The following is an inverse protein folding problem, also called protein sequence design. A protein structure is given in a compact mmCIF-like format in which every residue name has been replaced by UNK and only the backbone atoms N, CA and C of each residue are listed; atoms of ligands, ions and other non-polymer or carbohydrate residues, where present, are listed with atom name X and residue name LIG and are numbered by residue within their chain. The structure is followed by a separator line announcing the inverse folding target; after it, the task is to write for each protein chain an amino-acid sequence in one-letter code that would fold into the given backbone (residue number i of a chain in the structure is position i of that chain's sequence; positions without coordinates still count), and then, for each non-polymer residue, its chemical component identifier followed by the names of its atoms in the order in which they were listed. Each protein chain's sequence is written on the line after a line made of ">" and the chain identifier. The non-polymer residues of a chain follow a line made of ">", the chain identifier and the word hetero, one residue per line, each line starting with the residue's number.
data_IF_378913561246
#
_entry.id   IF_378913561246
#
_cell.length_a   1.000
_cell.length_b   1.000
_cell.length_c   1.000
_cell.angle_alpha   90.00
_cell.angle_beta   90.00
_cell.angle_gamma   90.00
#
_symmetry.space_group_name_H-M   'P 1'
#
loop_
_entity.id
_entity.type
_entity.pdbx_description
1 polymer ?
#
# COMPACT_ATOMS: atom_id res chain seq x y z
N UNK A 1 -13.85 -96.17 -37.08
CA UNK A 1 -12.75 -95.49 -36.07
C UNK A 1 -12.91 -93.91 -36.91
N UNK A 2 -13.43 -93.26 -36.94
CA UNK A 2 -13.52 -91.52 -36.88
C UNK A 2 -13.11 -90.44 -36.01
N UNK A 3 -11.94 -90.16 -36.43
CA UNK A 3 -11.27 -88.97 -35.16
C UNK A 3 -11.36 -87.67 -35.95
N UNK A 4 -12.27 -87.29 -34.71
CA UNK A 4 -12.46 -85.73 -34.86
C UNK A 4 -11.68 -84.71 -34.19
N UNK A 5 -10.88 -83.68 -34.89
CA UNK A 5 -10.07 -83.05 -34.39
C UNK A 5 -10.67 -81.78 -34.25
N UNK A 6 -10.97 -81.25 -32.85
CA UNK A 6 -11.20 -79.90 -32.47
C UNK A 6 -10.39 -78.67 -32.40
N UNK A 7 -10.97 -77.72 -33.65
CA UNK A 7 -9.57 -76.65 -33.47
C UNK A 7 -10.20 -75.85 -32.17
N UNK A 8 -8.90 -75.03 -31.01
CA UNK A 8 -9.85 -74.40 -30.56
C UNK A 8 -9.02 -73.04 -30.87
N UNK A 9 -10.10 -72.22 -31.15
CA UNK A 9 -9.40 -71.04 -31.34
C UNK A 9 -8.78 -69.88 -30.19
N UNK A 10 -7.97 -69.28 -30.42
CA UNK A 10 -7.57 -68.37 -28.90
C UNK A 10 -7.62 -67.52 -29.64
N UNK A 11 -8.49 -66.53 -28.71
CA UNK A 11 -8.40 -65.17 -28.58
C UNK A 11 -7.61 -64.28 -27.80
N UNK A 12 -6.89 -63.45 -28.67
CA UNK A 12 -5.74 -62.77 -28.02
C UNK A 12 -6.77 -61.10 -27.72
N UNK A 13 -7.41 -60.98 -26.62
CA UNK A 13 -7.77 -59.74 -26.20
C UNK A 13 -6.42 -58.25 -26.09
N UNK A 14 -6.28 -57.59 -26.96
CA UNK A 14 -5.05 -56.98 -26.98
C UNK A 14 -5.67 -55.34 -25.70
N UNK A 15 -5.48 -55.68 -24.25
CA UNK A 15 -5.92 -54.31 -23.74
C UNK A 15 -4.91 -53.52 -24.01
N UNK A 16 -5.72 -52.50 -24.49
CA UNK A 16 -4.80 -50.79 -24.90
C UNK A 16 -4.88 -50.14 -23.27
N UNK A 17 -3.77 -49.67 -22.76
CA UNK A 17 -3.67 -49.20 -21.75
C UNK A 17 -3.45 -48.30 -22.13
N UNK A 18 -4.27 -47.13 -22.18
CA UNK A 18 -3.94 -45.70 -22.51
C UNK A 18 -3.38 -44.85 -21.13
N UNK A 19 -2.46 -44.42 -21.83
CA UNK A 19 -1.52 -43.94 -20.15
C UNK A 19 -2.25 -42.79 -20.34
N UNK A 20 -2.40 -42.18 -19.42
CA UNK A 20 -2.88 -40.57 -19.35
C UNK A 20 -1.79 -40.51 -18.70
N UNK A 21 -1.11 -39.48 -19.62
CA UNK A 21 0.29 -38.66 -19.08
C UNK A 21 -0.61 -37.35 -18.98
N UNK A 22 -0.86 -37.55 -17.12
CA UNK A 22 -1.16 -35.59 -16.35
C UNK A 22 0.16 -35.16 -16.92
N UNK A 23 -0.32 -34.21 -17.87
CA UNK A 23 0.88 -33.29 -17.98
C UNK A 23 0.31 -32.27 -16.34
N UNK A 24 1.24 -32.39 -15.41
CA UNK A 24 1.41 -31.64 -14.64
C UNK A 24 1.93 -30.35 -15.65
N UNK A 25 0.99 -29.10 -15.66
CA UNK A 25 0.99 -27.94 -16.66
C UNK A 25 2.07 -27.21 -15.42
N UNK A 26 3.57 -27.12 -15.34
CA UNK A 26 4.15 -26.18 -14.27
C UNK A 26 3.27 -25.06 -14.51
N UNK A 27 3.24 -24.45 -13.26
CA UNK A 27 2.53 -23.38 -12.88
C UNK A 27 3.44 -22.26 -13.24
N UNK A 28 2.86 -21.75 -14.27
CA UNK A 28 3.65 -20.90 -15.39
C UNK A 28 3.93 -19.45 -14.42
N UNK A 29 4.88 -18.33 -14.43
CA UNK A 29 4.94 -17.09 -13.82
C UNK A 29 3.90 -16.38 -15.53
N UNK A 30 3.88 -15.10 -15.11
CA UNK A 30 3.42 -14.28 -15.62
C UNK A 30 4.51 -14.13 -17.13
N UNK A 31 3.63 -13.66 -18.11
CA UNK A 31 3.95 -13.64 -19.97
C UNK A 31 3.95 -12.16 -19.50
N UNK A 32 5.12 -11.55 -19.98
CA UNK A 32 5.29 -9.91 -20.49
C UNK A 32 4.60 -9.83 -21.82
N UNK A 33 3.32 -9.10 -21.67
CA UNK A 33 3.17 -8.45 -22.78
C UNK A 33 2.89 -6.81 -23.16
N UNK A 34 2.57 -6.68 -24.32
CA UNK A 34 2.03 -5.46 -24.77
C UNK A 34 0.92 -5.05 -24.35
N UNK A 35 0.97 -3.48 -23.86
CA UNK A 35 -0.19 -2.84 -23.42
C UNK A 35 -1.07 -2.48 -24.82
N UNK A 36 -2.67 -2.26 -24.43
CA UNK A 36 -2.83 -1.73 -23.05
C UNK A 36 -3.47 -2.93 -21.89
N UNK A 37 -3.93 -2.59 -21.18
CA UNK A 37 -4.05 -3.69 -19.96
C UNK A 37 -5.66 -3.66 -19.51
N UNK A 38 -6.56 -4.28 -19.02
CA UNK A 38 -7.64 -4.10 -18.12
C UNK A 38 -8.02 -3.33 -17.16
N UNK A 39 -9.29 -2.62 -17.52
CA UNK A 39 -9.22 -1.31 -16.51
C UNK A 39 -8.45 0.00 -16.62
N UNK A 40 -8.11 0.29 -17.73
CA UNK A 40 -6.94 1.26 -17.83
C UNK A 40 -7.23 2.42 -17.00
N UNK A 41 -8.67 3.15 -17.07
CA UNK A 41 -9.12 3.85 -15.66
C UNK A 41 -8.45 3.60 -14.28
N UNK A 42 -8.63 2.59 -13.95
CA UNK A 42 -8.30 2.33 -12.63
C UNK A 42 -6.88 1.37 -12.83
N UNK A 43 -6.53 0.62 -13.64
CA UNK A 43 -4.79 0.51 -13.82
C UNK A 43 -3.74 1.40 -14.67
N UNK A 44 -3.64 2.70 -14.22
CA UNK A 44 -3.02 3.72 -14.68
C UNK A 44 -1.49 2.65 -14.68
N UNK A 45 -0.75 3.05 -15.68
CA UNK A 45 0.60 2.26 -15.59
C UNK A 45 1.56 3.66 -15.18
N UNK A 46 2.43 3.21 -14.15
CA UNK A 46 3.04 4.17 -13.69
C UNK A 46 3.94 5.45 -14.56
N UNK A 47 4.51 4.49 -15.72
CA UNK A 47 5.09 5.25 -17.02
C UNK A 47 4.61 4.91 -18.07
N UNK A 48 5.10 5.78 -19.17
CA UNK A 48 4.73 5.11 -20.79
C UNK A 48 5.16 4.04 -20.95
N UNK A 49 6.39 3.71 -20.61
CA UNK A 49 7.45 2.11 -21.13
C UNK A 49 7.07 1.06 -19.85
N UNK A 50 6.02 1.36 -18.39
CA UNK A 50 5.92 0.43 -17.71
C UNK A 50 4.95 -0.66 -18.85
N UNK A 51 6.04 -2.02 -18.30
CA UNK A 51 5.66 -3.51 -19.12
C UNK A 51 4.14 -4.17 -18.16
N UNK A 52 3.63 -4.53 -19.15
CA UNK A 52 2.10 -5.47 -18.59
C UNK A 52 2.77 -7.20 -18.15
N UNK A 53 2.07 -7.45 -17.01
CA UNK A 53 1.95 -8.89 -16.51
C UNK A 53 0.61 -9.44 -17.56
N UNK A 54 0.80 -10.49 -17.84
CA UNK A 54 -0.44 -11.43 -17.86
C UNK A 54 -0.07 -13.12 -17.07
N UNK A 55 -0.57 -13.15 -16.38
CA UNK A 55 -0.71 -14.94 -15.71
C UNK A 55 -1.64 -16.40 -16.83
N UNK A 56 -1.80 -17.25 -16.47
CA UNK A 56 -2.77 -17.98 -17.46
C UNK A 56 -3.68 -17.53 -16.32
N UNK A 57 -4.91 -17.47 -17.16
CA UNK A 57 -6.24 -17.09 -16.55
C UNK A 57 -6.83 -18.77 -15.39
N UNK A 58 -6.93 -18.42 -14.08
CA UNK A 58 -6.77 -19.70 -13.07
C UNK A 58 -8.65 -20.01 -13.06
N UNK A 59 -8.84 -21.00 -12.82
CA UNK A 59 -10.73 -21.33 -12.65
C UNK A 59 -10.45 -20.91 -11.04
N UNK A 60 -12.24 -19.69 -10.78
CA UNK A 60 -12.01 -19.49 -9.63
C UNK A 60 -13.28 -20.12 -8.77
N UNK A 61 -13.25 -19.91 -7.69
CA UNK A 61 -13.06 -18.50 -6.51
C UNK A 61 -11.38 -19.05 -6.26
N UNK A 62 -10.86 -17.96 -5.29
CA UNK A 62 -9.30 -17.67 -5.10
C UNK A 62 -9.47 -17.91 -3.51
N UNK A 63 -7.89 -17.90 -3.50
CA UNK A 63 -7.46 -17.94 -2.25
C UNK A 63 -6.37 -17.08 -2.29
N UNK A 64 -6.62 -15.58 -1.99
CA UNK A 64 -6.03 -15.00 -1.76
C UNK A 64 -5.20 -14.09 0.10
N UNK A 65 -3.88 -13.88 0.13
CA UNK A 65 -3.53 -13.87 1.07
C UNK A 65 -2.93 -11.84 1.00
N UNK A 66 -2.98 -11.69 2.36
CA UNK A 66 -2.26 -10.24 3.20
C UNK A 66 -1.30 -10.37 3.91
N UNK A 67 0.22 -10.46 3.45
CA UNK A 67 0.92 -10.07 4.55
C UNK A 67 1.63 -8.94 4.66
N UNK A 68 0.82 -8.35 5.79
CA UNK A 68 1.15 -7.00 6.40
C UNK A 68 2.63 -7.73 7.34
N UNK A 69 3.34 -6.16 7.19
CA UNK A 69 4.64 -6.07 8.11
C UNK A 69 3.44 -5.75 10.05
N UNK A 70 3.83 -4.53 10.14
CA UNK A 70 3.12 -4.34 11.64
C UNK A 70 2.02 -3.59 11.19
N UNK A 71 1.28 -3.25 12.66
CA UNK A 71 -0.05 -3.18 13.21
C UNK A 71 -0.33 -1.67 13.85
N UNK A 72 1.01 -0.79 14.13
CA UNK A 72 1.26 -0.03 15.25
C UNK A 72 0.64 1.33 14.82
N UNK A 73 -0.07 1.67 14.22
CA UNK A 73 -0.91 2.35 13.58
C UNK A 73 -2.53 2.63 12.98
N UNK A 74 -3.32 4.01 13.02
CA UNK A 74 -4.51 3.54 12.52
C UNK A 74 -4.42 3.25 10.84
N UNK A 75 -3.92 3.71 10.11
CA UNK A 75 -3.34 3.59 8.72
C UNK A 75 -3.79 1.88 8.66
N UNK A 76 -2.72 1.50 8.97
CA UNK A 76 -2.48 -0.49 8.98
C UNK A 76 -3.72 -0.96 9.54
N UNK A 77 -4.21 -0.63 10.69
CA UNK A 77 -5.69 -1.10 10.66
C UNK A 77 -6.70 -0.67 9.90
N UNK A 78 -6.60 0.49 9.46
CA UNK A 78 -7.56 0.85 8.28
C UNK A 78 -7.70 -0.10 7.20
N UNK A 79 -6.37 -0.23 6.70
CA UNK A 79 -5.99 -0.29 5.87
C UNK A 79 -6.65 -2.45 5.33
N UNK A 80 -6.20 -3.28 6.46
CA UNK A 80 -6.78 -3.65 6.86
C UNK A 80 -8.08 -4.15 6.72
N UNK A 81 -9.05 -3.71 7.18
CA UNK A 81 -10.39 -3.37 7.28
C UNK A 81 -11.12 -3.32 6.19
N UNK A 82 -10.31 -2.17 5.17
CA UNK A 82 -10.80 -1.73 4.46
C UNK A 82 -10.79 -3.19 3.21
N UNK A 83 -9.31 -3.94 3.33
CA UNK A 83 -9.17 -4.92 2.51
C UNK A 83 -9.95 -6.00 2.69
N UNK A 84 -10.68 -6.13 3.65
CA UNK A 84 -11.34 -7.78 4.20
C UNK A 84 -12.85 -6.51 3.71
N UNK A 85 -13.59 -5.50 3.60
CA UNK A 85 -14.56 -5.06 3.83
C UNK A 85 -15.11 -5.27 2.04
N UNK A 86 -14.29 -5.00 0.80
CA UNK A 86 -13.63 -5.18 -0.19
C UNK A 86 -13.65 -6.67 -0.64
N UNK A 87 -12.87 -7.47 -0.29
CA UNK A 87 -12.98 -8.76 -0.64
C UNK A 87 -14.37 -9.74 0.09
N UNK A 88 -15.53 -8.90 0.58
CA UNK A 88 -16.71 -9.22 1.04
C UNK A 88 -17.96 -8.51 0.65
N UNK A 89 -17.37 -7.35 -0.15
CA UNK A 89 -18.37 -6.96 -1.07
C UNK A 89 -19.06 -7.86 -2.12
N UNK A 90 -20.73 -7.88 -2.35
CA UNK A 90 -21.35 -8.63 -3.50
C UNK A 90 -20.40 -8.25 -4.87
N UNK A 91 -20.32 -9.05 -5.40
CA UNK A 91 -19.71 -8.92 -7.12
C UNK A 91 -18.00 -9.42 -6.57
N UNK A 92 -17.57 -9.56 -5.56
CA UNK A 92 -16.24 -9.75 -5.77
C UNK A 92 -16.04 -10.39 -4.68
N UNK A 93 -16.88 -11.08 -3.40
CA UNK A 93 -16.25 -12.44 -2.57
C UNK A 93 -17.00 -13.65 -3.36
N UNK A 94 -17.67 -13.20 -4.37
CA UNK A 94 -18.20 -14.81 -4.81
C UNK A 94 -16.77 -15.25 -5.79
N UNK A 95 -15.90 -14.43 -6.20
CA UNK A 95 -14.56 -14.75 -6.61
C UNK A 95 -13.57 -14.97 -5.31
N UNK A 96 -13.86 -15.26 -4.43
CA UNK A 96 -12.73 -15.12 -3.03
C UNK A 96 -13.25 -16.60 -2.57
N UNK A 97 -12.72 -17.53 -2.56
CA UNK A 97 -12.69 -18.82 -1.91
C UNK A 97 -11.92 -18.33 -0.29
N UNK A 98 -11.02 -17.76 -0.01
CA UNK A 98 -10.45 -17.32 1.42
C UNK A 98 -9.43 -16.11 0.96
N UNK A 99 -10.07 -15.18 2.24
CA UNK A 99 -9.29 -13.96 2.04
C UNK A 99 -8.27 -13.84 3.63
N UNK A 100 -7.38 -14.31 4.05
CA UNK A 100 -6.13 -14.64 4.73
C UNK A 100 -5.39 -13.19 5.20
N UNK A 101 -5.53 -12.55 6.45
CA UNK A 101 -4.91 -11.53 6.74
C UNK A 101 -3.74 -11.67 7.50
N UNK A 102 -2.24 -12.00 7.74
CA UNK A 102 -1.41 -11.94 9.03
C UNK A 102 -0.57 -10.60 8.91
N UNK A 103 -0.14 -10.30 10.31
CA UNK A 103 1.06 -9.39 10.61
C UNK A 103 1.62 -9.56 11.54
N UNK A 104 3.15 -9.51 11.35
CA UNK A 104 4.23 -10.47 11.42
C UNK A 104 5.22 -9.01 12.42
N UNK A 105 4.51 -7.70 12.44
CA UNK A 105 5.64 -6.75 13.45
C UNK A 105 6.30 -6.62 11.84
N UNK A 106 7.61 -5.79 13.09
CA UNK A 106 8.46 -5.34 11.90
C UNK A 106 10.06 -6.36 11.29
N UNK A 107 9.74 -7.34 11.75
CA UNK A 107 10.52 -8.65 11.68
C UNK A 107 10.60 -8.91 9.63
N UNK A 108 11.49 -8.53 8.97
CA UNK A 108 11.59 -8.84 8.02
C UNK A 108 11.47 -10.19 7.07
N UNK A 109 12.68 -11.18 7.75
CA UNK A 109 12.50 -12.15 8.06
C UNK A 109 11.05 -13.30 8.43
N UNK A 110 10.66 -12.82 9.49
CA UNK A 110 9.01 -12.92 9.71
C UNK A 110 8.48 -12.74 8.52
N UNK A 111 8.11 -12.00 7.80
CA UNK A 111 7.29 -11.46 6.89
C UNK A 111 7.09 -12.32 5.17
N UNK A 112 9.09 -12.73 5.32
CA UNK A 112 9.42 -13.12 4.24
C UNK A 112 8.80 -14.79 4.70
N UNK A 113 9.24 -15.31 5.97
CA UNK A 113 8.93 -16.76 5.82
C UNK A 113 6.84 -16.76 5.89
N UNK A 114 6.39 -15.82 6.12
CA UNK A 114 5.05 -15.74 5.71
C UNK A 114 4.49 -15.95 4.92
N UNK A 115 5.26 -15.27 3.88
CA UNK A 115 4.96 -14.97 2.12
C UNK A 115 5.42 -16.66 1.74
N UNK A 116 6.31 -17.07 2.11
CA UNK A 116 6.76 -18.63 1.53
C UNK A 116 5.93 -19.16 2.04
N UNK A 117 5.18 -19.64 3.22
CA UNK A 117 4.09 -20.64 3.78
C UNK A 117 2.74 -20.11 3.24
N UNK A 118 2.49 -19.26 2.47
CA UNK A 118 1.28 -19.23 1.96
C UNK A 118 1.49 -19.66 0.38
N UNK A 119 2.78 -19.69 -0.38
CA UNK A 119 3.10 -19.94 -1.32
C UNK A 119 3.16 -21.02 -1.50
N UNK A 120 4.09 -22.16 -0.24
CA UNK A 120 3.75 -23.49 -0.09
C UNK A 120 2.39 -24.07 0.47
N UNK A 121 1.34 -23.23 0.66
CA UNK A 121 0.09 -23.30 1.29
C UNK A 121 -0.64 -23.63 -0.18
N UNK A 122 -0.57 -22.89 -1.63
CA UNK A 122 -1.03 -23.14 -2.41
C UNK A 122 -1.72 -21.71 -2.79
N UNK A 123 -2.02 -20.71 -2.03
CA UNK A 123 -2.50 -19.58 -2.51
C UNK A 123 -2.30 -18.75 -3.64
N UNK A 124 -3.30 -18.44 -4.18
CA UNK A 124 -3.28 -18.16 -5.92
C UNK A 124 -2.86 -16.91 -5.91
N UNK A 125 -3.12 -16.00 -4.85
CA UNK A 125 -2.27 -14.54 -5.03
C UNK A 125 -2.00 -14.22 -3.65
N UNK A 126 -0.76 -13.27 -3.16
CA UNK A 126 -0.30 -13.14 -2.31
C UNK A 126 0.16 -11.18 -2.33
N UNK A 127 -0.40 -10.73 -1.81
CA UNK A 127 -0.43 -9.07 -1.25
C UNK A 127 0.59 -8.68 0.00
N UNK A 128 1.56 -8.23 -0.33
CA UNK A 128 2.58 -7.55 0.68
C UNK A 128 2.49 -6.01 0.90
N UNK A 129 2.20 -5.54 1.71
CA UNK A 129 2.85 -4.47 2.38
C UNK A 129 4.47 -4.57 3.25
N UNK A 130 5.19 -4.09 2.20
CA UNK A 130 6.92 -4.74 2.71
C UNK A 130 7.66 -4.04 3.66
N UNK A 131 8.35 -4.38 4.66
CA UNK A 131 9.02 -4.14 5.84
C UNK A 131 10.54 -3.66 4.94
N UNK A 132 11.05 -4.50 3.95
CA UNK A 132 11.84 -3.94 3.41
C UNK A 132 11.62 -4.33 2.00
N UNK A 133 12.29 -3.27 1.34
CA UNK A 133 12.08 -3.38 0.15
C UNK A 133 12.84 -4.11 -0.89
N UNK A 134 14.07 -4.62 -0.55
CA UNK A 134 14.99 -4.86 -1.22
C UNK A 134 15.50 -6.92 -0.66
N UNK A 135 14.65 -7.04 0.23
CA UNK A 135 14.55 -8.30 0.80
C UNK A 135 13.92 -9.10 0.01
N UNK A 136 13.15 -8.99 -0.23
CA UNK A 136 12.45 -9.86 -1.09
C UNK A 136 12.46 -11.05 -2.42
N UNK A 137 14.00 -10.74 -3.21
CA UNK A 137 14.12 -10.58 -4.45
C UNK A 137 13.80 -12.35 -4.77
N UNK A 138 13.96 -13.44 -3.79
CA UNK A 138 14.04 -14.67 -3.49
C UNK A 138 12.61 -15.47 -3.84
N UNK A 139 11.85 -14.62 -3.10
CA UNK A 139 10.28 -14.56 -2.27
C UNK A 139 9.95 -14.26 -3.99
N UNK A 140 10.40 -13.35 -4.76
CA UNK A 140 9.42 -12.96 -6.31
C UNK A 140 9.73 -13.94 -6.96
N UNK A 141 10.84 -14.42 -6.74
CA UNK A 141 11.11 -16.06 -7.45
C UNK A 141 10.33 -16.83 -7.83
N UNK A 142 10.19 -17.17 -6.22
CA UNK A 142 9.66 -18.74 -6.09
C UNK A 142 8.17 -18.49 -5.82
N UNK A 143 7.59 -17.28 -6.03
CA UNK A 143 6.16 -17.12 -6.04
C UNK A 143 5.68 -17.38 -7.91
N UNK A 144 6.54 -16.56 -8.47
CA UNK A 144 6.76 -16.38 -9.99
C UNK A 144 6.58 -18.08 -10.57
N UNK A 145 8.00 -18.73 -10.20
CA UNK A 145 7.78 -20.64 -10.16
C UNK A 145 7.09 -21.20 -9.92
N UNK A 146 6.06 -21.01 -9.13
CA UNK A 146 4.79 -21.52 -8.30
C UNK A 146 3.28 -20.98 -9.27
N UNK A 147 3.55 -20.22 -10.11
CA UNK A 147 2.55 -19.26 -10.81
C UNK A 147 1.81 -18.61 -9.78
N UNK A 148 2.05 -17.89 -8.82
CA UNK A 148 1.46 -17.32 -7.75
C UNK A 148 1.50 -15.75 -8.07
N UNK A 149 0.36 -14.96 -7.89
CA UNK A 149 0.27 -13.56 -8.37
C UNK A 149 1.27 -13.15 -7.12
N UNK A 150 1.91 -12.21 -7.14
CA UNK A 150 2.71 -11.40 -6.00
C UNK A 150 2.65 -10.20 -6.61
N UNK A 151 1.50 -9.49 -5.43
CA UNK A 151 1.83 -7.91 -5.69
C UNK A 151 2.18 -7.23 -4.36
N UNK A 152 2.95 -6.15 -4.48
CA UNK A 152 3.38 -4.94 -3.28
C UNK A 152 2.60 -3.52 -3.22
N UNK A 153 2.21 -3.11 -2.03
CA UNK A 153 1.57 -1.67 -2.46
C UNK A 153 2.03 -0.89 -0.93
N UNK A 154 1.72 0.64 -1.47
CA UNK A 154 2.23 1.27 -0.36
C UNK A 154 3.82 1.36 -0.22
N UNK A 155 4.07 0.42 1.09
CA UNK A 155 5.74 -0.25 1.07
C UNK A 155 5.92 -1.25 0.21
N UNK A 156 6.27 -0.94 -1.45
CA UNK A 156 6.79 -1.87 -2.38
C UNK A 156 7.85 -2.80 -2.65
N UNK A 157 7.90 -3.80 -2.69
CA UNK A 157 8.82 -4.59 -3.08
C UNK A 157 10.29 -4.11 -4.48
N UNK A 158 10.72 -3.73 -3.55
CA UNK A 158 12.09 -3.67 -4.82
C UNK A 158 12.61 -4.73 -6.01
N UNK A 159 11.70 -4.96 -6.81
CA UNK A 159 11.85 -6.29 -7.57
C UNK A 159 10.76 -6.45 -8.68
N UNK A 160 11.61 -5.80 -10.23
CA UNK A 160 10.77 -5.76 -11.68
C UNK A 160 9.62 -7.25 -11.79
N UNK A 161 9.38 -8.11 -11.11
CA UNK A 161 8.68 -9.13 -11.22
C UNK A 161 7.67 -9.35 -10.39
N UNK A 162 7.27 -8.31 -9.97
CA UNK A 162 5.94 -8.24 -9.16
C UNK A 162 5.40 -7.50 -9.42
N UNK A 163 4.01 -7.10 -9.04
CA UNK A 163 3.08 -6.39 -9.23
C UNK A 163 3.01 -5.12 -8.47
N UNK A 164 3.47 -3.81 -8.71
CA UNK A 164 3.71 -2.61 -7.71
C UNK A 164 2.90 -2.23 -7.52
N UNK A 165 1.77 -1.60 -6.41
CA UNK A 165 0.73 -0.79 -7.07
C UNK A 165 1.35 0.54 -5.53
N UNK A 166 1.31 1.74 -6.27
CA UNK A 166 1.57 2.99 -5.34
C UNK A 166 0.78 4.30 -5.26
N UNK A 167 0.99 5.22 -5.33
CA UNK A 167 1.11 6.66 -5.26
C UNK A 167 2.64 7.11 -5.52
N UNK A 168 3.08 8.59 -5.57
CA UNK A 168 4.35 9.01 -6.27
C UNK A 168 4.82 9.76 -4.84
N UNK A 169 5.32 8.31 -3.82
CA UNK A 169 5.92 8.81 -2.55
C UNK A 169 6.78 9.85 -2.39
N UNK A 170 7.31 10.04 -2.86
CA UNK A 170 9.08 11.35 -3.62
C UNK A 170 7.86 12.04 -3.50
N UNK A 171 7.07 12.28 -4.53
CA UNK A 171 6.09 13.19 -4.72
C UNK A 171 5.37 13.81 -3.81
N UNK A 172 5.09 13.37 -2.50
CA UNK A 172 4.47 13.86 -1.97
C UNK A 172 5.45 14.71 -0.63
N UNK A 173 6.58 13.74 -0.41
CA UNK A 173 7.07 14.43 0.58
C UNK A 173 7.87 16.02 -0.30
N UNK A 174 8.11 16.12 -1.90
CA UNK A 174 8.87 16.99 -2.39
C UNK A 174 7.31 18.12 -2.57
N UNK A 175 5.69 17.93 -2.46
CA UNK A 175 4.60 18.83 -2.13
C UNK A 175 4.89 19.63 -0.39
N UNK A 176 5.25 18.47 0.46
CA UNK A 176 5.58 19.13 1.88
C UNK A 176 6.39 20.16 1.92
N UNK A 177 7.60 19.82 1.48
CA UNK A 177 8.62 20.75 1.90
C UNK A 177 8.57 22.00 0.88
N UNK A 178 8.02 22.18 -0.58
CA UNK A 178 7.61 22.92 -1.31
C UNK A 178 6.20 24.24 -0.38
N UNK A 179 5.39 23.09 0.01
CA UNK A 179 4.62 23.70 0.96
C UNK A 179 5.01 24.89 1.92
N UNK A 180 5.78 24.05 3.19
CA UNK A 180 6.69 24.67 4.08
C UNK A 180 7.21 25.58 3.79
N UNK A 181 8.10 25.65 2.82
CA UNK A 181 9.16 27.01 2.43
C UNK A 181 8.42 27.95 1.47
N UNK A 182 6.88 27.98 1.04
CA UNK A 182 6.06 28.70 0.84
C UNK A 182 5.44 29.41 1.97
N UNK A 183 5.44 28.61 2.92
CA UNK A 183 4.22 29.13 4.25
C UNK A 183 5.23 29.93 5.03
N UNK A 184 6.49 29.62 5.19
CA UNK A 184 7.64 29.84 5.50
C UNK A 184 8.53 31.69 5.13
N UNK A 185 8.49 32.54 6.34
CA UNK A 185 9.38 33.47 5.76
C UNK A 185 10.80 33.44 5.99
N UNK A 186 11.14 32.93 7.30
CA UNK A 186 12.65 32.86 8.10
C UNK A 186 13.78 33.01 6.67
N UNK A 187 14.68 33.37 7.06
CA UNK A 187 16.00 32.83 6.35
C UNK A 187 16.81 33.01 7.33
N UNK A 188 17.82 31.67 7.65
CA UNK A 188 17.19 30.42 7.85
C UNK A 188 16.31 30.10 8.23
N UNK A 189 15.41 29.49 7.23
CA UNK A 189 14.55 28.74 8.00
C UNK A 189 14.31 26.92 8.53
N UNK A 190 14.51 27.41 9.97
CA UNK A 190 14.10 25.92 10.85
C UNK A 190 13.16 24.74 10.69
N UNK A 191 13.13 23.54 9.73
CA UNK A 191 12.11 23.01 9.70
C UNK A 191 12.22 21.61 10.81
N UNK A 192 11.54 21.00 11.38
CA UNK A 192 11.06 19.82 11.95
C UNK A 192 10.89 18.71 11.17
N UNK A 193 11.21 18.09 11.00
CA UNK A 193 10.73 16.42 9.99
C UNK A 193 10.86 15.76 10.81
N UNK A 194 9.71 15.04 11.17
CA UNK A 194 9.13 13.90 12.09
C UNK A 194 8.73 13.05 11.43
N UNK A 195 9.61 11.52 11.42
CA UNK A 195 9.99 11.17 9.47
C UNK A 195 9.14 9.67 10.38
N UNK A 196 8.73 8.71 9.65
CA UNK A 196 8.44 6.84 9.84
C UNK A 196 9.42 6.29 10.04
N UNK A 197 9.08 5.28 10.46
CA UNK A 197 10.49 3.79 10.95
C UNK A 197 11.57 4.10 9.72
N UNK A 198 12.67 4.34 10.01
CA UNK A 198 14.01 4.42 9.16
C UNK A 198 13.88 3.38 8.29
N UNK A 199 14.45 3.47 6.86
CA UNK A 199 14.51 2.90 5.80
C UNK A 199 13.64 2.08 5.31
N UNK A 200 12.42 2.07 5.97
CA UNK A 200 10.67 1.83 5.07
C UNK A 200 10.95 2.43 3.60
N UNK A 201 10.26 1.96 2.96
CA UNK A 201 10.28 2.26 1.21
C UNK A 201 9.68 3.23 1.13
N UNK A 202 8.37 3.82 1.69
CA UNK A 202 7.71 4.97 2.00
C UNK A 202 8.37 5.93 2.69
N UNK A 203 9.09 6.12 4.01
CA UNK A 203 10.35 6.53 4.64
C UNK A 203 11.16 7.59 4.08
N UNK A 204 11.81 6.47 3.31
CA UNK A 204 13.18 6.62 2.26
C UNK A 204 12.06 7.99 0.81
N UNK A 205 11.45 6.99 0.59
CA UNK A 205 11.19 8.03 -0.88
C UNK A 205 10.34 9.65 -0.22
N UNK A 206 9.89 9.61 0.53
CA UNK A 206 9.30 10.81 1.05
C UNK A 206 10.26 11.53 1.67
N UNK A 207 11.45 11.06 2.39
CA UNK A 207 12.56 11.95 2.60
C UNK A 207 13.05 12.64 1.50
N UNK A 208 13.14 11.73 0.68
CA UNK A 208 14.31 11.95 -0.95
C UNK A 208 13.39 13.02 -1.37
N UNK A 209 11.99 12.98 -1.74
CA UNK A 209 11.16 14.62 -1.60
C UNK A 209 11.51 15.57 -1.39
N UNK A 210 11.42 15.62 0.19
CA UNK A 210 11.43 16.41 1.07
C UNK A 210 12.83 17.45 1.08
N UNK A 211 13.87 16.21 0.68
CA UNK A 211 15.54 17.11 0.30
C UNK A 211 15.40 17.89 -0.89
N UNK A 212 14.89 16.91 -1.97
CA UNK A 212 14.35 17.53 -3.34
C UNK A 212 14.03 19.07 -3.16
N UNK A 213 12.94 19.49 -2.29
CA UNK A 213 12.25 20.47 -2.37
C UNK A 213 13.01 21.67 -1.53
N UNK A 214 14.12 21.61 -0.79
CA UNK A 214 14.83 21.89 -0.03
C UNK A 214 15.90 22.55 -0.78
N UNK A 215 16.44 21.22 -1.39
CA UNK A 215 17.81 21.36 -3.03
C UNK A 215 17.42 22.56 -3.45
N UNK A 216 15.83 22.48 -4.07
CA UNK A 216 15.41 23.56 -5.65
C UNK A 216 15.08 24.75 -5.02
N UNK A 217 14.99 25.08 -3.90
CA UNK A 217 14.10 26.58 -3.02
C UNK A 217 15.61 26.97 -3.39
N UNK A 218 16.77 26.94 -3.42
CA UNK A 218 17.85 27.71 -3.48
C UNK A 218 17.84 28.60 -1.83
N UNK A 219 17.20 28.41 -0.87
CA UNK A 219 16.78 28.71 0.43
C UNK A 219 17.80 28.08 1.35
N UNK A 220 18.41 28.78 2.56
CA UNK A 220 18.92 28.21 3.73
C UNK A 220 18.08 27.43 4.25
N UNK A 221 17.88 26.14 4.58
CA UNK A 221 17.43 25.51 5.67
C UNK A 221 17.70 25.27 6.51
N UNK A 222 17.51 24.79 8.23
CA UNK A 222 18.18 23.81 8.71
C UNK A 222 17.04 22.88 9.14
N UNK A 223 17.34 21.50 8.75
CA UNK A 223 16.39 20.38 9.30
C UNK A 223 16.60 19.60 10.29
N UNK A 224 15.73 19.44 11.43
CA UNK A 224 16.21 18.84 12.66
C UNK A 224 14.89 17.51 12.43
N UNK A 225 16.02 16.71 11.96
CA UNK A 225 15.26 15.34 12.32
C UNK A 225 14.88 14.28 13.26
N UNK A 226 13.61 13.75 13.74
CA UNK A 226 12.96 12.82 14.83
C UNK A 226 12.65 11.88 14.03
N UNK A 227 12.62 10.80 14.40
CA UNK A 227 11.90 9.52 14.31
C UNK A 227 10.61 9.27 14.96
N UNK A 228 9.05 9.64 14.44
CA UNK A 228 8.15 9.37 15.05
C UNK A 228 7.24 8.22 14.82
N UNK A 229 7.67 7.14 13.94
CA UNK A 229 7.06 5.81 13.44
C UNK A 229 6.35 5.65 13.00
N UNK A 230 5.65 6.42 12.32
CA UNK A 230 4.14 6.72 11.98
C UNK A 230 3.05 6.56 12.76
N UNK A 231 3.26 6.87 14.17
CA UNK A 231 2.78 6.85 15.24
C UNK A 231 2.03 7.65 15.85
N UNK A 232 0.89 8.77 16.30
CA UNK A 232 0.42 9.50 17.16
C UNK A 232 1.28 9.97 18.16
N UNK A 233 1.34 8.90 19.30
CA UNK A 233 1.75 8.53 20.70
C UNK A 233 3.56 9.54 21.02
N UNK A 234 4.31 8.16 19.71
CA UNK A 234 5.77 8.80 19.12
C UNK A 234 5.70 9.94 18.67
N UNK A 235 5.30 10.34 17.64
CA UNK A 235 5.51 12.15 17.00
C UNK A 235 5.09 12.87 18.18
N UNK A 236 3.71 12.82 19.29
CA UNK A 236 3.86 13.62 20.27
C UNK A 236 5.09 13.85 20.93
N UNK A 237 5.73 12.79 21.33
CA UNK A 237 6.55 12.54 22.30
C UNK A 237 7.48 13.35 21.70
N UNK A 238 8.15 12.82 20.35
CA UNK A 238 9.62 12.97 19.57
C UNK A 238 9.62 15.19 19.69
N UNK A 239 8.44 15.38 19.12
CA UNK A 239 7.77 17.06 18.56
C UNK A 239 7.59 17.56 20.02
N UNK A 240 7.62 16.65 21.24
CA UNK A 240 7.19 17.59 22.56
C UNK A 240 8.62 17.52 22.73
N UNK A 241 9.75 16.57 22.64
CA UNK A 241 11.43 16.65 23.46
C UNK A 241 11.56 17.73 22.92
N UNK A 242 12.06 17.68 21.27
CA UNK A 242 12.27 18.75 19.87
C UNK A 242 12.19 20.12 20.72
N UNK A 243 10.64 20.70 20.65
CA UNK A 243 10.81 21.69 21.66
C UNK A 243 11.21 22.31 22.49
N UNK A 244 10.96 21.19 23.50
CA UNK A 244 11.50 21.87 25.03
C UNK A 244 13.08 21.66 25.05
N UNK A 245 13.35 20.92 24.32
CA UNK A 245 15.12 21.40 23.67
C UNK A 245 15.70 22.32 23.52
N UNK A 246 14.65 23.55 23.34
CA UNK A 246 14.98 25.06 22.47
C UNK A 246 14.89 24.97 21.47
N UNK A 247 14.12 24.15 20.72
CA UNK A 247 13.64 24.16 19.34
C UNK A 247 12.54 24.93 18.91
N UNK A 248 13.18 26.09 18.18
CA UNK A 248 11.69 26.97 17.69
C UNK A 248 11.74 26.71 15.78
N UNK A 249 10.91 25.92 15.61
CA UNK A 249 10.49 25.93 14.09
C UNK A 249 9.60 26.42 13.51
N UNK A 250 10.18 26.60 12.31
CA UNK A 250 9.12 27.53 11.73
C UNK A 250 8.07 27.11 10.71
N UNK A 251 8.25 25.84 10.29
CA UNK A 251 7.16 24.69 10.23
C UNK A 251 7.56 23.06 10.17
N UNK A 252 6.26 21.92 10.03
CA UNK A 252 7.05 20.45 10.92
C UNK A 252 6.25 19.94 9.55
N UNK A 253 7.16 18.93 8.90
CA UNK A 253 6.76 17.80 8.10
C UNK A 253 6.73 16.51 9.06
N UNK A 254 5.52 15.74 8.98
CA UNK A 254 5.04 14.38 9.40
C UNK A 254 4.85 13.77 8.51
N UNK A 255 5.63 12.65 8.51
CA UNK A 255 5.29 11.47 7.34
C UNK A 255 4.25 10.36 7.77
N UNK A 256 3.65 10.76 9.27
CA UNK A 256 2.41 9.78 9.82
C UNK A 256 2.71 10.41 11.06
N UNK A 257 1.51 10.00 11.72
CA UNK A 257 0.59 10.85 13.02
C UNK A 257 0.95 11.99 13.54
N UNK A 258 0.03 13.03 11.97
CA UNK A 258 0.14 14.19 12.30
C UNK A 258 -0.47 14.75 13.15
N UNK A 259 -1.71 14.16 13.93
CA UNK A 259 -2.42 14.86 14.91
C UNK A 259 -1.22 14.80 16.11
N UNK A 260 -0.47 13.96 16.81
CA UNK A 260 0.59 13.95 17.75
C UNK A 260 1.34 14.73 17.37
N UNK A 261 1.70 14.90 16.47
CA UNK A 261 3.31 16.24 16.38
C UNK A 261 2.05 17.85 16.21
N UNK A 262 1.05 17.86 15.63
CA UNK A 262 0.00 18.92 15.77
C UNK A 262 -0.17 19.27 17.56
N UNK A 263 -0.53 17.96 18.75
CA UNK A 263 -1.22 18.25 19.53
C UNK A 263 0.25 18.55 20.44
N UNK A 264 1.40 18.28 20.42
CA UNK A 264 2.56 18.42 21.33
C UNK A 264 3.07 20.01 20.63
N UNK A 265 2.71 20.56 19.56
CA UNK A 265 2.42 22.09 19.63
C UNK A 265 1.62 23.19 20.07
N UNK A 266 0.84 22.19 19.94
CA UNK A 266 -0.67 22.89 20.90
C UNK A 266 -0.66 23.19 22.26
N UNK A 267 0.05 21.69 22.87
CA UNK A 267 0.21 21.83 24.22
C UNK A 267 0.94 22.66 25.02
N UNK A 268 2.43 23.13 23.40
CA UNK A 268 3.62 23.91 24.55
C UNK A 268 3.06 25.36 24.18
N UNK A 269 2.01 25.52 23.46
CA UNK A 269 0.94 26.86 23.84
C UNK A 269 2.14 28.35 23.60
N UNK A 270 3.32 27.85 22.52
CA UNK A 270 4.68 28.94 22.43
C UNK A 270 4.35 29.89 20.84
N UNK A 271 3.60 28.38 20.12
CA UNK A 271 4.11 28.79 18.69
C UNK A 271 3.16 27.99 18.07
N UNK A 272 2.44 28.63 16.88
CA UNK A 272 1.77 27.59 15.48
C UNK A 272 2.58 27.90 14.49
N UNK A 273 2.89 27.10 14.08
CA UNK A 273 3.69 27.03 12.51
C UNK A 273 2.90 26.53 11.14
N UNK A 274 3.15 26.34 10.40
CA UNK A 274 2.59 25.62 9.07
C UNK A 274 3.12 23.92 9.23
N UNK A 275 2.10 23.16 8.97
CA UNK A 275 2.62 21.71 9.23
C UNK A 275 2.23 20.76 8.09
N UNK A 276 2.80 20.19 7.05
CA UNK A 276 2.66 19.37 6.33
C UNK A 276 2.69 17.81 7.02
N UNK A 277 0.93 17.04 6.68
CA UNK A 277 1.08 15.96 7.29
C UNK A 277 0.17 15.23 6.95
N UNK A 278 -0.34 13.89 7.09
CA UNK A 278 -1.08 13.42 6.47
C UNK A 278 -2.76 13.21 6.93
N UNK A 279 -3.61 12.63 5.48
CA UNK A 279 -4.96 13.07 5.55
C UNK A 279 -5.68 12.41 6.69
N UNK A 280 -5.12 12.35 7.93
CA UNK A 280 -5.56 11.85 9.50
C UNK A 280 -7.05 12.69 9.88
N UNK A 281 -8.15 12.62 10.34
CA UNK A 281 -9.50 13.14 10.77
C UNK A 281 -9.14 13.90 11.72
N UNK A 282 -8.43 13.83 12.84
CA UNK A 282 -8.43 14.86 14.36
C UNK A 282 -7.11 15.76 13.65
N UNK A 283 -6.19 15.77 12.67
CA UNK A 283 -5.03 16.16 12.29
C UNK A 283 -5.84 17.73 11.47
N UNK A 284 -6.58 17.24 10.68
CA UNK A 284 -7.43 18.20 10.01
C UNK A 284 -8.56 18.79 10.74
N UNK A 285 -8.64 18.18 12.00
CA UNK A 285 -9.50 19.31 12.62
C UNK A 285 -8.88 19.87 13.37
N UNK A 286 -7.60 19.61 14.00
CA UNK A 286 -6.89 20.42 14.93
C UNK A 286 -6.40 21.86 14.03
N UNK A 287 -6.04 21.63 12.28
CA UNK A 287 -5.76 22.61 11.38
C UNK A 287 -7.01 23.30 11.40
N UNK A 288 -7.91 22.91 11.29
CA UNK A 288 -8.89 24.26 11.14
C UNK A 288 -9.14 24.91 12.40
N UNK A 289 -9.33 24.01 13.48
CA UNK A 289 -9.51 24.59 15.08
C UNK A 289 -8.42 26.14 15.09
N UNK A 290 -7.41 25.27 14.65
CA UNK A 290 -5.96 26.57 14.86
C UNK A 290 -5.70 27.55 13.31
N UNK A 291 -6.67 27.59 12.22
CA UNK A 291 -6.09 27.88 11.26
C UNK A 291 -5.31 29.44 11.40
N UNK A 292 -6.18 30.12 11.64
CA UNK A 292 -6.39 31.58 11.78
C UNK A 292 -5.17 31.99 12.84
N UNK A 293 -4.73 31.16 13.66
CA UNK A 293 -3.53 31.38 15.04
C UNK A 293 -2.08 30.61 14.74
N UNK A 294 -2.51 30.50 12.97
CA UNK A 294 -1.15 30.36 12.27
C UNK A 294 -0.42 28.54 12.09
N UNK A 295 -1.57 27.37 12.34
CA UNK A 295 -1.54 26.28 11.67
C UNK A 295 -2.17 25.92 11.00
N UNK A 296 -1.69 26.63 9.57
CA UNK A 296 -1.51 26.40 8.12
C UNK A 296 -1.70 25.30 8.05
N UNK A 297 -2.29 24.19 7.32
CA UNK A 297 -2.07 22.89 6.87
C UNK A 297 -2.19 22.63 5.56
N UNK A 298 -0.98 21.70 5.10
CA UNK A 298 -1.37 20.97 4.09
C UNK A 298 -1.37 19.35 4.74
N UNK A 299 -2.24 18.36 3.81
CA UNK A 299 -2.54 16.68 4.47
C UNK A 299 -2.20 16.53 2.84
N UNK A 300 -1.99 15.20 2.85
CA UNK A 300 -1.56 14.84 1.49
C UNK A 300 -1.06 12.85 1.97
N UNK A 301 -1.15 12.32 1.17
CA UNK A 301 -1.28 10.61 1.16
C UNK A 301 -2.40 10.21 -0.05
N UNK A 302 -1.94 8.44 0.38
CA UNK A 302 -2.97 7.37 -0.01
C UNK A 302 -3.48 7.12 0.77
N UNK A 303 -5.06 7.17 0.88
CA UNK A 303 -5.75 6.54 2.03
C UNK A 303 -5.58 5.08 1.84
N UNK A 304 -5.94 4.03 3.14
CA UNK A 304 -6.26 2.99 3.07
C UNK A 304 -6.74 2.44 2.10
N UNK A 305 -7.29 2.90 1.26
CA UNK A 305 -8.55 2.24 0.37
C UNK A 305 -7.58 1.89 -0.78
N UNK A 306 -6.19 2.36 -1.07
CA UNK A 306 -5.69 1.64 -1.94
C UNK A 306 -5.22 0.00 -1.71
N UNK A 307 -5.59 -0.53 -0.67
CA UNK A 307 -5.61 -1.98 -0.25
C UNK A 307 -6.63 -2.85 -0.56
N UNK A 308 -7.42 -2.35 -1.25
CA UNK A 308 -9.12 -2.71 -2.03
C UNK A 308 -8.71 -2.66 -3.80
N UNK A 309 -7.86 -1.75 -3.86
CA UNK A 309 -7.19 -1.85 -5.30
C UNK A 309 -6.49 -3.04 -5.81
N UNK A 310 -5.90 -3.37 -4.60
CA UNK A 310 -4.65 -4.04 -4.94
C UNK A 310 -5.24 -5.16 -4.81
N UNK A 311 -6.50 -5.69 -3.89
CA UNK A 311 -7.35 -6.71 -4.00
C UNK A 311 -8.49 -7.29 -5.18
N UNK A 312 -8.42 -6.30 -6.15
CA UNK A 312 -9.12 -5.99 -7.23
C UNK A 312 -8.23 -6.43 -8.34
N UNK A 313 -6.83 -5.61 -8.31
CA UNK A 313 -5.48 -6.03 -8.93
C UNK A 313 -5.26 -7.62 -9.20
N UNK A 314 -5.27 -8.39 -7.46
CA UNK A 314 -5.10 -10.11 -7.63
C UNK A 314 -5.91 -10.27 -8.49
N UNK A 315 -7.55 -10.47 -8.32
CA UNK A 315 -8.06 -11.30 -8.67
C UNK A 315 -8.24 -10.90 -10.15
N UNK A 316 -8.20 -9.29 -11.16
CA UNK A 316 -7.78 -9.59 -12.15
C UNK A 316 -6.56 -10.33 -13.00
N UNK A 317 -5.90 -10.57 -12.01
CA UNK A 317 -4.61 -10.81 -13.02
C UNK A 317 -4.96 -12.85 -12.55
N UNK A 318 -5.56 -12.93 -11.63
CA UNK A 318 -5.96 -14.78 -11.65
C UNK A 318 -7.11 -14.46 -12.60
N UNK A 319 -7.84 -13.93 -13.41
CA UNK A 319 -8.90 -13.91 -14.42
C UNK A 319 -7.85 -14.22 -15.80
N UNK A 320 -6.93 -13.81 -15.41
CA UNK A 320 -5.27 -13.97 -16.75
C UNK A 320 -5.60 -12.30 -17.48
N UNK A 321 -6.65 -11.52 -16.81
CA UNK A 321 -6.09 -10.13 -17.09
C UNK A 321 -4.56 -9.31 -17.89
N UNK A 322 -4.34 -8.66 -18.68
CA UNK A 322 -3.09 -7.65 -18.62
C UNK A 322 -3.00 -7.03 -17.35
N UNK A 323 -1.87 -6.83 -16.65
CA UNK A 323 -1.79 -5.58 -15.86
C UNK A 323 -0.37 -4.97 -15.87
N UNK A 324 -0.40 -3.62 -15.85
CA UNK A 324 0.30 -2.95 -15.85
C UNK A 324 1.36 -3.42 -14.24
N UNK A 325 2.55 -3.80 -14.67
CA UNK A 325 3.67 -3.92 -13.71
C UNK A 325 3.58 -3.01 -12.24
N UNK A 326 3.53 -1.15 -12.59
CA UNK A 326 3.32 -0.81 -11.71
C UNK A 326 2.14 -0.10 -12.35
N UNK A 327 1.57 0.04 -11.04
CA UNK A 327 0.39 1.36 -10.81
C UNK A 327 0.08 2.14 -10.05
N UNK A 328 0.05 3.06 -10.99
CA UNK A 328 -0.27 4.61 -10.67
C UNK A 328 -1.49 4.89 -9.81
N UNK A 329 -1.47 5.24 -8.39
CA UNK A 329 -2.44 5.58 -7.98
C UNK A 329 -2.24 7.31 -7.57
N UNK A 330 -4.01 7.92 -7.97
CA UNK A 330 -3.87 9.57 -7.55
C UNK A 330 -2.96 9.86 -5.85
N UNK A 331 -2.48 10.81 -6.04
CA UNK A 331 -2.11 11.54 -4.59
C UNK A 331 -3.28 12.39 -4.67
N UNK A 332 -3.60 12.28 -3.23
CA UNK A 332 -4.52 13.42 -2.82
C UNK A 332 -3.85 14.52 -2.06
N UNK A 333 -3.78 15.53 -2.70
CA UNK A 333 -2.95 16.66 -1.55
C UNK A 333 -4.67 17.90 -1.00
N UNK A 334 -4.53 17.80 0.05
CA UNK A 334 -5.24 19.02 0.38
C UNK A 334 -4.99 19.86 1.25
N UNK A 335 -5.59 20.95 1.27
CA UNK A 335 -4.89 22.30 2.38
C UNK A 335 -5.90 23.14 3.36
N UNK A 336 -5.50 23.57 4.27
CA UNK A 336 -7.21 23.90 5.20
C UNK A 336 -6.75 25.92 4.86
N UNK A 337 -8.51 25.80 5.44
CA UNK A 337 -9.32 25.29 5.75
C UNK A 337 -9.93 24.15 5.07
N UNK A 338 -9.81 22.85 5.88
CA UNK A 338 -10.79 21.85 5.22
C UNK A 338 -12.25 21.64 4.91
N UNK A 339 -12.59 21.21 4.15
CA UNK A 339 -14.41 21.65 3.90
C UNK A 339 -14.86 20.26 4.79
N UNK A 340 -15.43 20.44 5.82
CA UNK A 340 -16.28 19.82 6.66
C UNK A 340 -17.17 18.86 5.76
N UNK A 341 -17.48 17.32 6.13
CA UNK A 341 -18.26 16.48 5.05
C UNK A 341 -17.89 15.79 3.95
N UNK A 342 -16.35 16.64 3.78
CA UNK A 342 -16.01 16.16 2.62
C UNK A 342 -14.54 15.80 3.02
N UNK A 343 -13.91 16.77 3.85
CA UNK A 343 -12.41 15.93 3.97
C UNK A 343 -11.99 15.98 5.32
N UNK A 344 -13.14 16.98 6.39
CA UNK A 344 -12.99 16.46 8.12
C UNK A 344 -14.49 15.89 7.97
N UNK A 345 -14.49 15.40 9.15
CA UNK A 345 -15.71 14.86 10.07
C UNK A 345 -15.81 14.67 11.28
N UNK A 346 -16.27 16.08 11.79
CA UNK A 346 -16.02 16.01 13.19
C UNK A 346 -16.95 14.77 14.27
N UNK A 347 -18.02 14.42 13.80
CA UNK A 347 -18.40 13.43 14.28
C UNK A 347 -18.16 12.12 14.02
N UNK A 348 -17.03 11.42 13.77
CA UNK A 348 -16.21 10.55 13.29
C UNK A 348 -15.20 10.41 13.92
N UNK A 349 -14.31 8.88 14.25
CA UNK A 349 -13.15 9.17 14.91
C UNK A 349 -11.80 10.22 14.62
N UNK A 350 -11.47 10.37 15.17
CA UNK A 350 -10.12 11.24 14.54
C UNK A 350 -9.01 10.06 14.41
N UNK A 351 -8.78 9.26 14.54
CA UNK A 351 -8.18 7.66 14.00
C UNK A 351 -8.33 7.84 12.61
N UNK A 352 -9.91 8.30 11.84
CA UNK A 352 -10.37 7.69 10.64
C UNK A 352 -9.07 8.86 9.43
N UNK A 353 -8.51 8.17 8.72
CA UNK A 353 -8.29 8.50 7.33
C UNK A 353 -8.87 8.95 6.49
N UNK A 354 -9.35 9.87 5.55
CA UNK A 354 -10.32 10.21 4.90
C UNK A 354 -10.19 10.27 3.56
N UNK A 355 -9.29 9.56 3.22
CA UNK A 355 -8.73 9.49 1.64
C UNK A 355 -8.99 8.10 1.30
N UNK A 356 -10.60 7.82 1.30
CA UNK A 356 -10.68 6.11 1.08
C UNK A 356 -11.78 6.06 -0.22
N UNK A 357 -11.51 6.25 -1.35
CA UNK A 357 -12.19 6.50 -2.44
C UNK A 357 -11.44 6.66 -3.93
N UNK A 358 -11.45 5.58 -4.46
CA UNK A 358 -10.54 5.56 -5.92
C UNK A 358 -12.23 5.36 -7.04
N UNK A 359 -12.65 6.25 -7.42
CA UNK A 359 -13.46 6.32 -8.14
C UNK A 359 -13.39 5.79 -9.57
N UNK A 360 -12.26 6.34 -10.24
CA UNK A 360 -11.78 5.38 -11.41
C UNK A 360 -11.35 3.83 -11.41
N UNK A 361 -11.76 3.08 -9.85
CA UNK A 361 -11.53 2.02 -9.87
C UNK A 361 -12.88 1.54 -9.37
N UNK A 362 -13.64 2.23 -8.96
CA UNK A 362 -15.06 2.45 -8.84
C UNK A 362 -14.96 1.67 -7.61
N UNK A 363 -14.16 2.00 -6.65
CA UNK A 363 -14.47 1.27 -4.88
C UNK A 363 -14.28 2.82 -4.10
N UNK A 364 -14.98 2.84 -3.68
CA UNK A 364 -15.51 3.74 -2.47
C UNK A 364 -15.94 3.09 -1.55
N UNK A 365 -15.41 3.87 0.32
CA UNK A 365 -16.09 3.68 1.14
C UNK A 365 -16.30 4.69 2.05
N UNK A 366 -17.82 4.80 2.63
CA UNK A 366 -17.90 5.87 4.10
C UNK A 366 -17.54 5.26 5.04
N UNK A 367 -17.33 6.06 5.50
CA UNK A 367 -16.36 6.16 7.47
C UNK A 367 -17.53 5.12 8.13
N UNK A 368 -18.87 5.08 7.86
CA UNK A 368 -19.21 4.34 8.83
C UNK A 368 -19.05 3.03 8.27
N UNK A 369 -18.83 2.68 7.29
CA UNK A 369 -18.51 0.77 6.41
C UNK A 369 -17.47 0.71 7.13
N UNK A 370 -16.32 1.67 7.13
CA UNK A 370 -15.12 1.45 7.42
C UNK A 370 -14.75 1.03 9.13
N UNK A 371 -15.37 1.73 10.19
CA UNK A 371 -16.09 1.68 11.46
C UNK A 371 -16.77 0.42 11.60
N UNK A 372 -17.57 0.17 11.24
CA UNK A 372 -18.08 -1.15 11.26
C UNK A 372 -17.26 -2.18 11.27
N UNK A 373 -16.05 -2.30 10.33
CA UNK A 373 -15.36 -4.01 10.42
C UNK A 373 -14.80 -4.21 11.77
#
# INVERSE_FOLDING_TARGET
>A
MKTTISLRLAGFAAALMASVFSYNAMAAGPAMVAGPGADPACFKPLTADTKYFQWPAKPGPYRIALANGFIANDWRVQMIKVAKAYAGQPGVKEDIKEFKVVSVGQDVAAQIAAVNNFIDQGYDAIIVNANNSAAFGSVVKKANDAGVVLLSFDNVIDDPNNIQINVNQKGIGLLAGEFLLKETKADPAKLLFVRGPAGQPVDVARSDGFQEAIAKSGRKVEVTEVVGNWNPGDAQKVTADAIAAGGVFDGIYVEGGSQGAAQAMVDAGKFLVPVAGEDENAFRMMCNENHDKGMKCESGGTGPAQSAVTVKTAIAALKGDKIPQAIALPTSISYSPYKVGEQVFPELPGSLFTGNNFPDCKIGFTAEEIGSQ
#
